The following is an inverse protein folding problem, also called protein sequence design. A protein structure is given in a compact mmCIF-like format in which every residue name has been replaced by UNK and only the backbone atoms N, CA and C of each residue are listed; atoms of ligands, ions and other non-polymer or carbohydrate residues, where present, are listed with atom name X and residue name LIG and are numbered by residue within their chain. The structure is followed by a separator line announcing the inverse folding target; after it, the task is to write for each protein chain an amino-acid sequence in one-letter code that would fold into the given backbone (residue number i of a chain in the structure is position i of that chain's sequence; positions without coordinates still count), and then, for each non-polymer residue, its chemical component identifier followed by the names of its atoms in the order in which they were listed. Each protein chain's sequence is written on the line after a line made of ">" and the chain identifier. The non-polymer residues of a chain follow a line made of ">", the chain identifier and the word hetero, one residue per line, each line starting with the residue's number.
data_IF_231939088110
#
_entry.id   IF_231939088110
#
_cell.length_a   1.000
_cell.length_b   1.000
_cell.length_c   1.000
_cell.angle_alpha   90.00
_cell.angle_beta   90.00
_cell.angle_gamma   90.00
#
_symmetry.space_group_name_H-M   'P 1'
#
loop_
_entity.id
_entity.type
_entity.pdbx_description
1 polymer ?
#
# COMPACT_ATOMS: atom_id res chain seq x y z
N UNK A 1 -10.79 16.01 20.12
CA UNK A 1 -9.79 17.07 19.21
C UNK A 1 -8.26 16.08 19.41
N UNK A 2 -7.89 15.41 20.59
CA UNK A 2 -6.00 14.81 20.67
C UNK A 2 -5.87 14.13 19.11
N UNK A 3 -6.90 13.56 18.46
CA UNK A 3 -6.65 12.30 17.45
C UNK A 3 -5.79 12.74 16.39
N UNK A 4 -6.14 13.88 16.06
CA UNK A 4 -5.61 15.04 14.64
C UNK A 4 -4.61 15.59 14.82
N UNK A 5 -4.18 15.43 16.28
CA UNK A 5 -3.21 16.65 16.22
C UNK A 5 -1.69 16.20 15.78
N UNK A 6 -0.89 17.05 14.90
CA UNK A 6 0.23 16.45 14.50
C UNK A 6 1.46 17.03 15.33
N UNK A 7 1.37 17.67 16.58
CA UNK A 7 2.18 18.21 17.17
C UNK A 7 1.57 17.59 18.84
N UNK A 8 2.25 16.81 19.69
CA UNK A 8 2.03 15.41 20.80
C UNK A 8 3.21 16.44 21.92
N UNK A 9 2.34 16.26 23.08
CA UNK A 9 3.36 17.10 24.47
C UNK A 9 2.34 17.77 25.09
N UNK A 10 2.74 18.08 25.99
CA UNK A 10 1.72 18.30 27.35
C UNK A 10 2.22 20.47 27.80
N UNK A 11 1.49 20.55 27.95
CA UNK A 11 0.74 22.20 27.35
C UNK A 11 1.21 22.77 28.91
N UNK A 12 2.25 22.04 29.60
CA UNK A 12 2.55 22.40 31.24
C UNK A 12 4.41 22.43 31.04
N UNK A 13 4.56 22.30 29.91
CA UNK A 13 6.57 22.49 29.70
C UNK A 13 7.11 21.42 29.54
N UNK A 14 6.72 20.30 29.17
CA UNK A 14 6.87 18.97 28.51
C UNK A 14 7.50 18.91 27.06
N UNK A 15 8.61 17.88 26.95
CA UNK A 15 9.32 17.73 25.34
C UNK A 15 8.07 17.39 24.72
N UNK A 16 8.29 18.40 23.58
CA UNK A 16 6.96 18.38 22.71
C UNK A 16 7.29 17.44 21.30
N UNK A 17 6.53 16.64 20.99
CA UNK A 17 7.01 15.64 19.92
C UNK A 17 6.29 15.89 18.59
N UNK A 18 6.78 15.56 17.36
CA UNK A 18 5.99 15.76 16.12
C UNK A 18 5.65 14.46 15.53
N UNK A 19 4.42 13.78 15.52
CA UNK A 19 3.29 12.87 14.91
C UNK A 19 3.91 12.97 13.65
N UNK A 20 4.59 12.02 13.20
CA UNK A 20 5.17 11.84 11.97
C UNK A 20 3.78 11.19 11.00
N UNK A 21 2.81 10.32 11.67
CA UNK A 21 1.66 9.56 10.52
C UNK A 21 0.94 10.68 10.54
N UNK A 22 0.38 11.88 11.71
CA UNK A 22 -0.28 12.54 11.10
C UNK A 22 -0.05 13.77 10.08
N UNK A 23 1.62 14.02 10.23
CA UNK A 23 2.18 15.23 9.65
C UNK A 23 1.93 14.59 8.21
N UNK A 24 2.11 13.17 7.68
CA UNK A 24 2.39 12.52 6.58
C UNK A 24 0.75 12.58 6.09
N UNK A 25 0.33 12.13 6.72
CA UNK A 25 -1.58 12.62 6.08
C UNK A 25 -2.13 13.44 5.90
N UNK A 26 -1.46 14.63 6.67
CA UNK A 26 -2.05 16.17 6.38
C UNK A 26 -1.35 16.76 4.81
N UNK A 27 -0.22 16.22 4.62
CA UNK A 27 1.07 16.75 4.07
C UNK A 27 0.53 16.19 2.79
N UNK A 28 -0.18 14.98 2.66
CA UNK A 28 0.46 14.04 1.29
C UNK A 28 -0.99 14.39 0.35
N UNK A 29 -0.69 13.90 -0.78
CA UNK A 29 -2.55 14.00 -1.08
C UNK A 29 -3.10 12.61 -1.49
N UNK A 30 -2.33 12.05 -1.33
CA UNK A 30 -3.29 9.99 -0.77
C UNK A 30 -2.40 9.57 0.21
N UNK A 31 -3.02 8.38 0.75
CA UNK A 31 -2.82 7.91 1.98
C UNK A 31 -3.28 6.39 1.43
N UNK A 32 -2.59 5.26 0.78
CA UNK A 32 -3.12 3.94 0.66
C UNK A 32 -2.65 3.00 1.96
N UNK A 33 -3.40 2.08 1.81
CA UNK A 33 -3.14 0.61 2.37
C UNK A 33 -2.92 -0.22 1.27
N UNK A 34 -2.18 -0.61 1.59
CA UNK A 34 -1.03 -2.21 0.18
C UNK A 34 -1.83 -3.54 0.08
N UNK A 35 -2.91 -3.44 0.99
CA UNK A 35 -3.70 -5.00 0.69
C UNK A 35 -5.43 -4.10 0.99
N UNK A 36 -6.16 -4.42 0.39
CA UNK A 36 -7.71 -4.48 0.94
C UNK A 36 -8.15 -4.51 2.21
N UNK A 37 -7.54 -5.58 3.36
CA UNK A 37 -7.61 -5.30 4.68
C UNK A 37 -7.20 -4.48 5.50
N UNK A 38 -5.80 -4.28 5.03
CA UNK A 38 -4.73 -3.23 5.97
C UNK A 38 -5.70 -1.77 5.47
N UNK A 39 -6.32 -2.18 3.83
CA UNK A 39 -6.79 -0.37 3.73
C UNK A 39 -8.07 -0.01 4.52
N UNK A 40 -9.09 -1.10 4.76
CA UNK A 40 -10.10 -1.01 5.69
C UNK A 40 -9.81 -0.62 7.19
N UNK A 41 -8.63 -1.36 7.67
CA UNK A 41 -8.23 -1.51 8.90
C UNK A 41 -7.81 0.20 9.27
N UNK A 42 -7.10 0.74 8.14
CA UNK A 42 -6.61 2.30 8.41
C UNK A 42 -7.51 3.04 8.47
N UNK A 43 -9.05 3.04 7.55
CA UNK A 43 -10.11 3.50 7.47
C UNK A 43 -10.87 3.61 8.75
N UNK A 44 -11.13 2.68 9.62
CA UNK A 44 -11.77 1.88 10.45
C UNK A 44 -11.39 2.43 11.94
N UNK A 45 -10.07 1.88 11.99
CA UNK A 45 -8.96 2.16 13.73
C UNK A 45 -8.21 3.43 13.60
N UNK A 46 -7.49 3.04 12.67
CA UNK A 46 -5.92 3.65 12.98
C UNK A 46 -5.89 5.23 12.99
N UNK A 47 -6.52 5.13 11.34
CA UNK A 47 -7.36 6.89 11.34
C UNK A 47 -8.27 7.64 10.41
N UNK A 48 -9.35 6.40 11.70
CA UNK A 48 -11.02 7.31 11.30
C UNK A 48 -11.14 8.02 11.49
N UNK A 49 -10.78 9.35 11.94
CA UNK A 49 -10.88 10.81 12.15
C UNK A 49 -10.26 11.35 11.11
N UNK A 50 -9.23 11.13 10.80
CA UNK A 50 -8.70 11.61 9.11
C UNK A 50 -9.66 11.26 8.31
N UNK A 51 -9.63 10.04 8.22
CA UNK A 51 -11.01 9.10 7.02
C UNK A 51 -12.11 10.16 6.92
N UNK A 52 -12.82 10.26 8.23
CA UNK A 52 -13.82 11.11 8.16
C UNK A 52 -13.58 12.62 7.58
N UNK A 53 -12.80 13.02 7.57
CA UNK A 53 -12.03 14.50 7.10
C UNK A 53 -12.23 14.94 5.65
N UNK A 54 -11.39 13.52 5.30
CA UNK A 54 -10.70 13.70 3.95
C UNK A 54 -11.03 12.07 3.33
N UNK A 55 -12.06 11.53 3.36
CA UNK A 55 -12.32 9.82 2.93
C UNK A 55 -11.81 9.58 1.23
N UNK A 56 -11.59 11.11 0.65
CA UNK A 56 -11.50 11.12 -1.00
C UNK A 56 -9.41 10.13 -1.10
N UNK A 57 -9.08 10.95 -0.04
CA UNK A 57 -7.29 10.73 -0.06
C UNK A 57 -7.29 9.20 0.27
N UNK A 58 -7.94 8.25 0.74
CA UNK A 58 -7.81 7.29 1.30
C UNK A 58 -8.54 6.20 0.19
N UNK A 59 -7.00 5.10 -0.06
CA UNK A 59 -7.62 4.56 -1.20
C UNK A 59 -6.57 2.96 -0.74
N UNK A 60 -7.07 2.13 -1.72
CA UNK A 60 -6.06 0.68 -1.91
C UNK A 60 -5.55 0.86 -3.18
N UNK A 61 -4.08 0.03 -2.84
CA UNK A 61 -2.99 -0.23 -4.02
C UNK A 61 -2.61 -1.68 -3.14
N UNK A 62 -3.40 -2.28 -4.16
CA UNK A 62 -2.67 -3.83 -3.46
C UNK A 62 -1.42 -4.03 -3.90
N UNK A 63 -0.35 -4.50 -2.78
CA UNK A 63 0.78 -5.02 -3.49
C UNK A 63 0.61 -6.10 -4.78
N UNK A 64 1.63 -6.36 -5.15
CA UNK A 64 2.16 -6.81 -6.40
C UNK A 64 3.66 -7.72 -6.19
N UNK A 65 3.30 -8.68 -6.99
CA UNK A 65 5.19 -9.05 -7.36
C UNK A 65 5.39 -9.05 -8.85
N UNK A 66 7.09 -9.04 -9.04
CA UNK A 66 7.79 -9.26 -10.23
C UNK A 66 7.70 -10.48 -10.66
N UNK A 67 6.89 -11.03 -11.49
CA UNK A 67 7.16 -12.88 -11.30
C UNK A 67 8.27 -13.35 -12.04
N UNK A 68 9.15 -12.60 -12.63
CA UNK A 68 10.33 -13.04 -13.15
C UNK A 68 11.29 -13.41 -11.77
N UNK A 69 11.26 -12.48 -10.86
CA UNK A 69 12.09 -12.53 -9.40
C UNK A 69 11.34 -13.35 -9.00
N UNK A 70 9.73 -13.47 -8.30
CA UNK A 70 9.26 -14.12 -7.64
C UNK A 70 8.65 -15.42 -7.97
N UNK A 71 8.57 -15.93 -9.21
CA UNK A 71 8.32 -17.20 -9.73
C UNK A 71 9.44 -18.08 -10.74
N UNK A 72 9.77 -16.96 -11.44
CA UNK A 72 10.77 -17.99 -12.35
C UNK A 72 12.23 -18.42 -11.38
N UNK A 73 12.90 -17.38 -10.60
CA UNK A 73 13.67 -17.47 -10.41
C UNK A 73 13.63 -17.92 -8.65
N UNK A 74 12.59 -17.84 -7.86
CA UNK A 74 12.73 -18.37 -6.36
C UNK A 74 11.63 -19.54 -6.18
N UNK A 75 11.08 -20.03 -7.31
CA UNK A 75 10.09 -20.89 -7.48
C UNK A 75 9.90 -22.02 -8.93
N UNK A 76 11.27 -22.30 -9.42
CA UNK A 76 11.23 -22.99 -10.34
C UNK A 76 10.10 -24.39 -10.69
N UNK A 77 10.07 -25.00 -9.85
CA UNK A 77 9.28 -25.75 -10.11
C UNK A 77 7.74 -25.22 -10.10
N UNK A 78 7.05 -24.59 -10.18
CA UNK A 78 6.01 -24.06 -10.11
C UNK A 78 6.29 -23.62 -11.25
N UNK A 79 7.18 -22.58 -11.54
CA UNK A 79 7.66 -22.07 -12.91
C UNK A 79 7.29 -23.31 -14.03
N UNK A 80 7.58 -24.28 -13.98
CA UNK A 80 7.96 -25.19 -15.16
C UNK A 80 6.50 -25.77 -14.99
N UNK A 81 5.70 -26.01 -13.76
CA UNK A 81 4.80 -26.42 -13.77
C UNK A 81 3.63 -25.37 -14.44
N UNK A 82 3.54 -24.50 -14.55
CA UNK A 82 2.77 -23.09 -15.06
C UNK A 82 3.56 -23.23 -16.84
N UNK A 83 4.54 -23.51 -17.05
CA UNK A 83 5.12 -23.59 -18.27
C UNK A 83 4.62 -24.28 -19.61
N UNK A 84 4.31 -25.75 -18.70
CA UNK A 84 3.61 -26.96 -19.61
C UNK A 84 2.21 -26.16 -19.39
N UNK A 85 1.79 -25.75 -18.56
CA UNK A 85 0.30 -25.45 -19.38
C UNK A 85 -0.16 -24.54 -20.25
N UNK A 86 0.22 -23.49 -19.86
CA UNK A 86 0.52 -22.15 -21.29
C UNK A 86 1.68 -21.83 -21.64
N UNK A 87 2.68 -22.63 -21.73
CA UNK A 87 3.44 -22.55 -22.84
C UNK A 87 4.77 -21.44 -22.53
N UNK A 88 5.98 -21.37 -22.34
CA UNK A 88 7.29 -20.82 -22.07
C UNK A 88 6.83 -19.07 -22.38
N UNK A 89 6.28 -18.60 -23.33
CA UNK A 89 5.98 -17.25 -23.00
C UNK A 89 4.61 -16.78 -22.60
N UNK A 90 3.76 -17.95 -22.12
CA UNK A 90 3.00 -17.81 -20.93
C UNK A 90 3.14 -16.77 -19.85
N UNK A 91 4.54 -16.35 -19.77
CA UNK A 91 5.28 -15.50 -18.84
C UNK A 91 4.66 -14.49 -18.67
N UNK A 92 4.86 -14.20 -20.03
CA UNK A 92 4.93 -12.57 -20.60
C UNK A 92 3.15 -12.15 -20.69
N UNK A 93 2.45 -13.30 -20.82
CA UNK A 93 0.89 -13.12 -21.21
C UNK A 93 0.38 -13.19 -19.61
N UNK A 94 1.13 -13.48 -18.58
CA UNK A 94 0.56 -13.54 -17.27
C UNK A 94 0.67 -11.53 -17.17
N UNK A 95 0.74 -11.09 -17.19
CA UNK A 95 1.00 -9.42 -17.48
C UNK A 95 -0.26 -9.16 -17.81
N UNK A 96 -0.97 -10.09 -18.55
CA UNK A 96 -2.42 -9.95 -19.39
C UNK A 96 -3.62 -9.88 -19.21
N UNK A 97 -3.43 -11.11 -17.60
CA UNK A 97 -4.64 -10.99 -16.67
C UNK A 97 -4.11 -10.18 -15.68
N UNK A 98 -4.44 -8.81 -16.17
CA UNK A 98 -4.22 -7.65 -14.99
C UNK A 98 -5.41 -7.24 -14.50
N UNK A 99 -6.74 -8.23 -14.52
CA UNK A 99 -7.50 -7.76 -13.61
C UNK A 99 -7.58 -8.38 -12.32
N UNK A 100 -6.80 -9.18 -11.90
CA UNK A 100 -6.77 -10.16 -10.91
C UNK A 100 -5.46 -9.97 -9.56
N UNK A 101 -4.74 -9.62 -10.25
CA UNK A 101 -2.84 -9.37 -9.98
C UNK A 101 -2.39 -8.15 -9.98
N UNK A 102 -2.90 -7.17 -9.47
CA UNK A 102 -2.32 -5.72 -9.25
C UNK A 102 -0.80 -5.61 -9.45
N UNK A 103 0.27 -5.60 -10.89
CA UNK A 103 1.57 -5.64 -10.55
C UNK A 103 1.24 -3.75 -10.22
N UNK A 104 1.36 -3.69 -8.80
CA UNK A 104 1.62 -2.48 -8.11
C UNK A 104 2.91 -1.83 -8.56
N UNK A 105 2.56 -1.07 -10.25
CA UNK A 105 4.11 0.07 -9.73
C UNK A 105 3.57 0.95 -8.94
N UNK A 106 4.80 0.66 -7.96
CA UNK A 106 4.65 2.31 -7.12
C UNK A 106 5.96 3.40 -8.23
N UNK A 107 4.63 3.30 -8.75
CA UNK A 107 5.61 5.44 -9.24
C UNK A 107 5.61 6.26 -7.89
N UNK A 108 6.41 6.06 -7.23
CA UNK A 108 6.52 6.84 -6.46
C UNK A 108 6.62 8.34 -6.98
N UNK A 109 5.57 9.35 -6.91
CA UNK A 109 5.62 10.24 -6.94
C UNK A 109 5.99 11.00 -5.66
N UNK A 110 6.79 11.20 -4.86
CA UNK A 110 7.67 11.96 -3.88
C UNK A 110 8.01 13.51 -4.57
N UNK A 111 7.46 14.22 -4.59
CA UNK A 111 7.50 15.63 -3.93
C UNK A 111 6.56 15.99 -3.13
#
# INVERSE_FOLDING_TARGET
>A
MRALSIIEGDYSGGEKSVNMASLAIVGSHAVNGVARIHSELIKKYLFKDFYELWPEKFQNKTNGITPRRWLLLCNPGLSDLIADKIGKNGYFQLNIFQNEFYVCYIYQYVI
#
